data_IF_478375838530
#
_entry.id   IF_478375838530
#
_cell.length_a   1.000
_cell.length_b   1.000
_cell.length_c   1.000
_cell.angle_alpha   90.00
_cell.angle_beta   90.00
_cell.angle_gamma   90.00
#
_symmetry.space_group_name_H-M   'P 1'
#
loop_
_entity.id
_entity.type
_entity.pdbx_description
1 polymer ?
#
# COMPACT_ATOMS: atom_id res chain seq x y z
N UNK A 1 1.35 23.13 -18.07
CA UNK A 1 1.01 23.03 -16.67
C UNK A 1 1.58 21.18 -16.12
N UNK A 2 2.17 20.96 -15.83
CA UNK A 2 3.03 19.93 -15.42
C UNK A 2 2.12 18.64 -14.05
N UNK A 3 1.96 17.69 -14.66
CA UNK A 3 0.41 17.18 -14.23
C UNK A 3 1.38 16.67 -13.08
N UNK A 4 0.82 16.70 -11.42
CA UNK A 4 0.94 16.04 -10.31
C UNK A 4 0.18 15.46 -9.66
N UNK A 5 0.46 14.59 -9.21
CA UNK A 5 -0.43 13.70 -7.89
C UNK A 5 -1.44 14.83 -7.12
N UNK A 6 -1.31 15.66 -6.71
CA UNK A 6 -2.07 16.46 -6.40
C UNK A 6 -3.35 16.99 -7.02
N UNK A 7 -2.88 16.39 -8.47
CA UNK A 7 -4.68 17.00 -9.34
C UNK A 7 -5.12 15.64 -9.16
N UNK A 8 -4.86 15.11 -8.40
CA UNK A 8 -6.25 14.01 -8.18
C UNK A 8 -7.01 14.14 -7.23
N UNK A 9 -8.15 14.04 -6.53
CA UNK A 9 -9.27 13.41 -8.00
C UNK A 9 -9.43 14.44 -9.02
N UNK A 10 -9.23 15.70 -8.67
CA UNK A 10 -10.19 16.97 -9.61
C UNK A 10 -9.68 16.82 -10.98
N UNK A 11 -8.25 16.21 -11.60
CA UNK A 11 -7.95 16.32 -12.98
C UNK A 11 -8.68 14.86 -13.73
N UNK A 12 -9.50 13.92 -12.97
CA UNK A 12 -10.03 12.96 -12.91
C UNK A 12 -11.79 12.42 -13.11
N UNK A 13 -12.10 13.91 -13.45
CA UNK A 13 -14.01 13.99 -13.15
C UNK A 13 -14.36 12.80 -14.74
N UNK A 14 -13.99 13.08 -15.95
CA UNK A 14 -14.08 11.87 -16.90
C UNK A 14 -12.89 11.20 -17.09
N UNK A 15 -13.37 9.57 -16.32
CA UNK A 15 -12.09 8.60 -16.29
C UNK A 15 -12.72 7.51 -16.81
N UNK A 16 -11.74 6.61 -17.48
CA UNK A 16 -12.17 5.54 -17.89
C UNK A 16 -10.97 4.32 -16.50
N UNK A 17 -11.09 3.44 -16.31
CA UNK A 17 -10.43 2.70 -15.34
C UNK A 17 -10.39 1.25 -16.55
N UNK A 18 -8.42 0.77 -16.42
CA UNK A 18 -8.50 -0.15 -17.30
C UNK A 18 -7.55 -1.32 -16.55
N UNK A 19 -7.94 -2.87 -16.98
CA UNK A 19 -7.75 -3.48 -15.69
C UNK A 19 -7.36 -5.00 -17.02
N UNK A 20 -6.63 -5.40 -16.69
CA UNK A 20 -6.08 -6.70 -17.44
C UNK A 20 -7.59 -7.53 -18.24
N UNK A 21 -7.13 -8.51 -18.55
CA UNK A 21 -8.39 -9.56 -19.57
C UNK A 21 -8.34 -10.28 -17.97
N UNK A 22 -6.79 -10.80 -17.70
CA UNK A 22 -7.23 -12.19 -16.75
C UNK A 22 -6.90 -11.24 -14.83
N UNK A 23 -7.39 -10.14 -15.43
CA UNK A 23 -6.99 -9.26 -13.91
C UNK A 23 -7.31 -10.25 -12.32
N UNK A 24 -6.32 -10.50 -11.13
CA UNK A 24 -6.92 -10.88 -10.56
C UNK A 24 -8.19 -10.57 -9.21
N UNK A 25 -8.35 -11.01 -8.61
CA UNK A 25 -9.45 -10.01 -7.77
C UNK A 25 -9.12 -9.05 -6.84
N UNK A 26 -7.64 -9.15 -6.67
CA UNK A 26 -7.10 -7.68 -6.16
C UNK A 26 -7.39 -6.56 -6.36
N UNK A 27 -6.26 -7.00 -8.09
CA UNK A 27 -6.52 -6.15 -8.97
C UNK A 27 -8.14 -5.28 -8.83
N UNK A 28 -9.57 -6.31 -9.67
CA UNK A 28 -10.59 -5.63 -9.71
C UNK A 28 -11.01 -4.93 -8.63
N UNK A 29 -10.68 -5.73 -6.96
CA UNK A 29 -11.13 -4.98 -5.64
C UNK A 29 -10.43 -3.41 -6.28
N UNK A 30 -8.99 -3.34 -6.11
CA UNK A 30 -8.51 -2.07 -6.62
C UNK A 30 -8.89 -0.98 -7.41
N UNK A 31 -9.90 -1.87 -8.68
CA UNK A 31 -10.28 -0.70 -9.61
C UNK A 31 -11.47 -0.21 -9.00
N UNK A 32 -12.26 -1.37 -8.28
CA UNK A 32 -13.75 -0.92 -7.46
C UNK A 32 -13.52 0.18 -6.59
N UNK A 33 -12.37 -0.05 -5.79
CA UNK A 33 -12.11 0.70 -4.79
C UNK A 33 -11.85 2.50 -5.19
N UNK A 34 -11.12 2.80 -5.88
CA UNK A 34 -10.80 3.74 -6.95
C UNK A 34 -12.23 4.41 -7.67
N UNK A 35 -12.77 3.37 -8.31
CA UNK A 35 -14.09 4.35 -9.04
C UNK A 35 -15.40 4.38 -7.96
N UNK A 36 -15.26 3.74 -6.53
CA UNK A 36 -16.43 4.34 -5.72
C UNK A 36 -15.45 5.76 -4.66
N UNK A 37 -14.00 5.67 -4.63
CA UNK A 37 -13.65 6.79 -4.13
C UNK A 37 -13.90 7.86 -5.08
N UNK A 38 -13.43 8.04 -6.33
CA UNK A 38 -14.13 8.83 -7.61
C UNK A 38 -15.40 9.25 -7.55
N UNK A 39 -16.69 8.02 -7.55
CA UNK A 39 -17.99 8.19 -7.47
C UNK A 39 -17.85 9.40 -5.90
N UNK A 40 -17.74 9.14 -5.14
CA UNK A 40 -18.06 10.13 -3.95
C UNK A 40 -16.81 11.16 -3.93
N UNK A 41 -15.91 11.40 -4.40
CA UNK A 41 -15.59 12.73 -4.21
C UNK A 41 -15.52 13.92 -5.90
N UNK A 42 -16.25 13.11 -7.03
CA UNK A 42 -16.88 14.08 -7.90
C UNK A 42 -17.99 13.39 -8.42
N UNK A 43 -19.06 12.70 -7.39
CA UNK A 43 -20.10 12.34 -7.99
C UNK A 43 -19.94 11.54 -9.56
N UNK A 44 -19.26 10.91 -9.87
CA UNK A 44 -19.39 10.20 -11.28
C UNK A 44 -18.55 9.05 -11.18
N UNK A 45 -19.03 7.82 -10.98
CA UNK A 45 -18.62 6.54 -10.86
C UNK A 45 -18.00 6.39 -12.98
N UNK A 46 -16.62 6.13 -12.65
CA UNK A 46 -15.63 5.80 -13.63
C UNK A 46 -16.25 4.68 -14.70
N UNK A 47 -16.25 4.37 -15.66
CA UNK A 47 -16.74 2.95 -16.26
C UNK A 47 -15.04 2.14 -15.95
N UNK A 48 -15.51 1.06 -15.86
CA UNK A 48 -13.94 0.56 -15.43
C UNK A 48 -13.94 -0.82 -17.22
N UNK A 49 -12.89 -1.05 -17.59
CA UNK A 49 -13.14 -2.01 -18.89
C UNK A 49 -11.80 -2.78 -18.79
N UNK A 50 -11.84 -4.19 -19.57
CA UNK A 50 -10.52 -4.69 -19.95
C UNK A 50 -9.79 -4.36 -20.88
N UNK A 51 -8.58 -4.87 -21.08
CA UNK A 51 -7.38 -4.34 -22.25
C UNK A 51 -8.65 -4.19 -23.21
N UNK A 52 -8.73 -5.80 -23.73
CA UNK A 52 -9.35 -5.92 -24.81
C UNK A 52 -10.93 -5.33 -25.24
N UNK A 53 -11.49 -4.66 -24.50
CA UNK A 53 -12.96 -3.65 -24.68
C UNK A 53 -12.58 -2.62 -25.09
N UNK A 54 -11.12 -2.50 -25.01
CA UNK A 54 -11.01 -0.62 -25.24
C UNK A 54 -10.50 -0.22 -26.57
N UNK A 55 -11.21 0.81 -27.36
CA UNK A 55 -11.23 1.18 -28.06
C UNK A 55 -10.22 2.18 -28.05
N UNK A 56 -9.63 2.61 -29.29
CA UNK A 56 -8.41 4.19 -29.48
C UNK A 56 -9.57 5.50 -29.21
N UNK A 57 -10.51 5.10 -29.59
CA UNK A 57 -11.26 6.47 -29.38
C UNK A 57 -11.27 6.40 -27.45
N UNK A 58 -11.30 5.77 -26.77
CA UNK A 58 -11.81 5.35 -25.52
C UNK A 58 -9.97 6.08 -24.97
N UNK A 59 -9.45 5.40 -25.40
CA UNK A 59 -7.78 6.01 -25.10
C UNK A 59 -7.60 7.54 -25.44
N UNK A 60 -8.77 8.20 -26.27
CA UNK A 60 -7.89 9.74 -26.64
C UNK A 60 -9.13 10.52 -25.63
N UNK A 61 -10.37 10.02 -25.52
CA UNK A 61 -10.97 10.71 -25.10
C UNK A 61 -11.41 10.72 -23.71
N UNK A 62 -10.78 10.03 -22.89
CA UNK A 62 -10.99 9.87 -20.94
C UNK A 62 -9.44 10.13 -20.63
N UNK A 63 -9.56 10.55 -19.60
CA UNK A 63 -8.68 10.42 -18.67
C UNK A 63 -8.53 8.75 -18.31
N UNK A 64 -7.17 8.60 -18.17
CA UNK A 64 -7.22 6.80 -17.98
C UNK A 64 -6.57 6.79 -16.39
N UNK A 65 -7.63 5.48 -15.76
CA UNK A 65 -6.38 5.13 -14.78
C UNK A 65 -5.83 3.63 -15.35
N UNK A 66 -4.80 2.93 -14.90
CA UNK A 66 -4.46 1.37 -15.09
C UNK A 66 -4.15 0.92 -13.87
N UNK A 67 -4.69 -0.35 -13.85
CA UNK A 67 -4.70 -0.73 -12.50
C UNK A 67 -4.26 -2.44 -12.45
N UNK A 68 -2.90 -2.50 -12.44
CA UNK A 68 -2.69 -4.17 -12.67
C UNK A 68 -1.25 -4.33 -12.42
N UNK A 69 -0.83 -5.63 -12.97
CA UNK A 69 0.37 -5.93 -13.12
C UNK A 69 1.11 -5.97 -14.75
N UNK A 70 2.06 -5.58 -14.82
CA UNK A 70 2.43 -5.72 -16.53
C UNK A 70 2.65 -6.82 -16.88
N UNK A 71 2.29 -7.79 -16.01
CA UNK A 71 1.64 -8.94 -16.90
C UNK A 71 0.48 -9.65 -16.81
N UNK A 72 -0.18 -9.24 -15.94
CA UNK A 72 -1.79 -9.29 -15.87
C UNK A 72 -2.65 -8.11 -16.78
N UNK A 73 -2.33 -7.01 -17.15
CA UNK A 73 -2.14 -5.81 -18.02
C UNK A 73 -1.41 -5.17 -18.62
N UNK A 74 -1.50 -6.01 -20.32
CA UNK A 74 -0.69 -5.39 -21.17
C UNK A 74 -0.59 -4.14 -21.36
N UNK A 75 -1.39 -3.39 -21.17
CA UNK A 75 -2.03 -2.04 -21.37
C UNK A 75 -0.39 -1.50 -20.90
N UNK A 76 -0.12 -1.53 -19.68
CA UNK A 76 1.29 -0.86 -18.87
C UNK A 76 2.45 -1.34 -19.81
N UNK A 77 2.37 -2.19 -20.81
CA UNK A 77 3.65 -2.49 -21.98
C UNK A 77 3.56 -1.33 -22.97
N UNK A 78 2.49 -1.15 -22.92
CA UNK A 78 2.07 0.11 -24.33
C UNK A 78 2.51 1.62 -23.88
N UNK A 79 2.05 1.74 -22.79
CA UNK A 79 2.15 3.16 -22.07
C UNK A 79 3.75 3.59 -21.86
N UNK A 80 4.50 2.32 -21.07
CA UNK A 80 5.63 2.00 -21.10
C UNK A 80 6.87 2.25 -22.35
N UNK A 81 6.44 1.81 -23.70
CA UNK A 81 7.14 2.21 -25.03
C UNK A 81 6.54 3.45 -25.37
N UNK A 82 5.66 4.30 -25.39
CA UNK A 82 5.22 5.81 -25.63
C UNK A 82 5.77 6.84 -24.62
N UNK A 83 6.03 6.15 -23.38
CA UNK A 83 6.25 7.51 -22.22
C UNK A 83 7.40 6.65 -21.43
N UNK A 84 8.09 7.95 -20.46
CA UNK A 84 9.08 7.68 -19.63
C UNK A 84 8.48 7.12 -18.42
N UNK A 85 7.39 6.75 -18.25
CA UNK A 85 6.96 6.01 -16.90
C UNK A 85 7.82 4.71 -16.39
N UNK A 86 8.19 5.17 -15.25
CA UNK A 86 8.16 3.93 -14.18
C UNK A 86 8.33 2.95 -14.49
N UNK A 87 9.03 2.25 -14.58
CA UNK A 87 8.76 0.51 -15.34
C UNK A 87 8.52 -0.59 -13.70
N UNK A 88 7.73 -1.11 -13.45
CA UNK A 88 7.64 -2.14 -12.56
C UNK A 88 7.99 -3.43 -12.97
N UNK A 89 8.98 -4.13 -12.32
CA UNK A 89 9.80 -5.04 -12.55
C UNK A 89 10.23 -5.93 -10.81
N UNK A 90 10.43 -6.70 -11.34
CA UNK A 90 10.75 -7.89 -10.48
C UNK A 90 12.13 -7.25 -9.52
N UNK A 91 12.93 -6.72 -9.88
CA UNK A 91 13.83 -6.19 -9.34
C UNK A 91 13.35 -4.41 -8.60
N UNK A 92 12.44 -3.59 -9.76
CA UNK A 92 11.90 -2.59 -9.20
C UNK A 92 10.39 -2.03 -9.81
N UNK A 93 9.82 -1.46 -8.34
CA UNK A 93 10.19 -1.73 -6.95
C UNK A 93 10.59 -2.67 -6.04
N UNK A 94 10.24 -3.71 -6.46
CA UNK A 94 10.06 -5.19 -6.49
C UNK A 94 9.24 -5.45 -5.73
N UNK A 95 9.35 -6.86 -5.03
CA UNK A 95 8.04 -7.46 -4.55
C UNK A 95 7.40 -6.55 -3.26
N UNK A 96 6.07 -6.57 -3.44
CA UNK A 96 5.67 -6.21 -1.92
C UNK A 96 5.15 -4.86 -2.26
N UNK A 97 5.50 -4.22 -3.49
CA UNK A 97 5.72 -2.82 -3.32
C UNK A 97 4.94 -2.22 -4.56
N UNK A 98 4.41 -0.95 -4.79
CA UNK A 98 3.97 -0.62 -5.88
C UNK A 98 4.16 0.75 -6.27
N UNK A 99 3.96 1.12 -7.35
CA UNK A 99 4.24 2.27 -7.98
C UNK A 99 2.72 3.17 -8.12
N UNK A 100 2.89 5.02 -8.05
CA UNK A 100 1.41 5.26 -7.97
C UNK A 100 2.35 6.65 -9.12
N UNK A 101 2.03 6.78 -10.06
CA UNK A 101 2.24 7.57 -11.19
C UNK A 101 1.61 8.14 -11.98
N UNK A 102 1.55 9.77 -12.27
CA UNK A 102 0.57 10.33 -13.04
C UNK A 102 1.57 11.08 -14.38
N UNK A 103 1.00 10.91 -15.33
CA UNK A 103 1.57 11.63 -16.34
C UNK A 103 0.52 11.86 -17.64
N UNK A 104 1.28 12.88 -18.57
CA UNK A 104 0.24 12.82 -19.64
C UNK A 104 0.10 11.60 -20.14
N UNK A 105 -1.49 11.60 -21.40
CA UNK A 105 -2.07 10.65 -21.70
C UNK A 105 -1.01 10.45 -23.31
N UNK A 106 -0.23 9.19 -23.35
CA UNK A 106 0.18 9.33 -24.36
C UNK A 106 -0.67 9.62 -25.73
N UNK A 107 -1.90 8.98 -26.16
CA UNK A 107 -2.60 9.67 -27.32
C UNK A 107 -2.91 10.43 -27.27
N UNK A 108 -2.94 10.97 -26.05
CA UNK A 108 -4.20 12.93 -26.20
C UNK A 108 -3.34 13.59 -25.17
N UNK A 109 -2.64 14.64 -25.16
CA UNK A 109 -1.79 15.11 -24.40
C UNK A 109 -2.71 15.97 -23.40
N UNK A 110 -3.88 16.38 -23.71
CA UNK A 110 -4.87 17.23 -23.29
C UNK A 110 -5.63 16.42 -21.78
N UNK A 111 -5.51 15.10 -21.69
CA UNK A 111 -5.94 14.28 -20.87
C UNK A 111 -4.91 13.38 -19.98
N UNK A 112 -5.04 13.32 -18.89
CA UNK A 112 -3.87 12.54 -18.14
C UNK A 112 -4.59 10.82 -17.83
N UNK A 113 -2.93 10.29 -17.69
CA UNK A 113 -2.89 8.70 -16.99
C UNK A 113 -2.44 8.64 -16.00
N UNK A 114 -3.06 7.90 -14.86
CA UNK A 114 -2.59 7.53 -13.70
C UNK A 114 -2.45 5.81 -13.80
N UNK A 115 -1.42 5.61 -13.40
CA UNK A 115 -0.95 4.39 -13.18
C UNK A 115 -0.92 3.53 -11.99
N UNK A 116 -1.53 2.78 -12.18
CA UNK A 116 -1.80 2.51 -10.70
C UNK A 116 -0.90 0.63 -10.78
N UNK A 117 0.26 0.58 -10.16
CA UNK A 117 0.80 -0.81 -10.72
C UNK A 117 1.50 -1.70 -10.06
N UNK A 118 1.78 -2.83 -9.21
CA UNK A 118 2.69 -3.36 -8.86
C UNK A 118 3.66 -4.65 -9.45
N UNK A 119 4.14 -5.12 -9.07
CA UNK A 119 4.91 -6.61 -9.22
C UNK A 119 4.06 -7.99 -9.05
N UNK A 120 3.40 -7.53 -7.88
CA UNK A 120 2.60 -8.48 -7.07
C UNK A 120 1.35 -8.01 -6.57
N UNK A 121 0.21 -8.85 -6.26
CA UNK A 121 -0.54 -8.07 -5.74
C UNK A 121 -0.57 -8.16 -4.20
N UNK A 122 0.29 -8.74 -3.55
CA UNK A 122 0.82 -7.46 -2.11
C UNK A 122 1.38 -6.35 -2.64
N UNK A 123 1.96 -5.57 -3.69
CA UNK A 123 2.32 -4.66 -3.81
C UNK A 123 1.17 -3.60 -4.31
N UNK A 124 0.07 -4.25 -5.03
CA UNK A 124 -1.22 -3.61 -5.53
C UNK A 124 -1.89 -3.41 -3.94
N UNK A 125 -2.60 -4.24 -2.90
CA UNK A 125 -2.54 -3.83 -1.94
C UNK A 125 -1.78 -3.00 -0.57
N UNK A 126 -0.38 -2.71 -1.00
CA UNK A 126 -0.05 -1.97 -0.18
C UNK A 126 -0.41 -0.57 -1.21
N UNK A 127 -0.37 -0.07 -1.82
CA UNK A 127 -0.96 0.96 -2.41
C UNK A 127 -2.37 1.68 -1.92
N UNK A 128 -3.37 0.25 -1.80
CA UNK A 128 -4.85 0.60 -1.88
C UNK A 128 -4.93 1.31 -0.19
N UNK A 129 -3.90 0.41 0.57
CA UNK A 129 -3.87 0.57 2.00
C UNK A 129 -3.04 1.84 2.68
N UNK A 130 -2.50 2.42 1.76
CA UNK A 130 -1.94 3.88 2.12
C UNK A 130 -3.15 4.95 2.21
N UNK A 131 -2.91 5.73 3.34
CA UNK A 131 -4.25 7.00 3.62
C UNK A 131 -3.88 7.81 2.48
N UNK A 132 -5.16 7.90 1.39
CA UNK A 132 -5.51 8.41 0.10
C UNK A 132 -5.14 10.20 1.04
N UNK A 133 -5.48 10.33 1.98
CA UNK A 133 -5.71 11.43 2.12
C UNK A 133 -4.80 12.53 2.78
N UNK A 134 -3.75 11.67 3.27
CA UNK A 134 -2.24 12.50 3.98
C UNK A 134 -1.03 12.81 2.72
N UNK A 135 -1.34 12.61 1.50
CA UNK A 135 -0.46 12.46 0.11
C UNK A 135 0.10 14.11 0.04
N UNK A 136 0.82 14.89 0.12
CA UNK A 136 1.82 15.60 0.03
C UNK A 136 2.84 15.14 -1.29
N UNK A 137 2.16 15.75 -2.27
CA UNK A 137 2.83 14.68 -3.25
C UNK A 137 3.48 15.55 -4.91
N UNK A 138 4.72 15.80 -4.51
CA UNK A 138 5.35 16.28 -5.77
C UNK A 138 6.47 15.29 -6.49
N UNK A 139 6.40 14.30 -6.00
CA UNK A 139 7.12 13.43 -6.61
C UNK A 139 6.58 11.52 -6.94
N UNK A 140 7.27 10.54 -7.64
CA UNK A 140 6.53 9.71 -8.06
C UNK A 140 6.53 8.60 -5.82
N UNK A 141 5.49 8.22 -5.07
CA UNK A 141 5.48 7.81 -4.67
C UNK A 141 5.85 6.32 -4.25
N UNK A 142 6.95 5.72 -3.40
CA UNK A 142 7.55 4.82 -3.33
C UNK A 142 6.45 4.19 -2.11
N UNK A 143 5.29 3.40 -2.08
CA UNK A 143 5.17 3.01 -1.30
C UNK A 143 5.51 1.42 -0.83
N UNK A 144 5.61 1.22 0.92
CA UNK A 144 6.33 0.67 1.02
C UNK A 144 5.35 -0.65 1.76
N UNK A 145 5.49 -1.59 1.90
CA UNK A 145 4.11 -2.66 2.44
C UNK A 145 4.01 -2.14 3.98
N UNK A 146 3.67 -2.05 4.27
CA UNK A 146 3.71 -1.93 6.31
C UNK A 146 4.11 -2.97 6.52
N UNK A 147 5.63 -2.27 7.51
CA UNK A 147 6.37 -3.86 7.83
C UNK A 147 5.32 -5.01 8.09
N UNK A 148 5.52 -5.61 7.64
CA UNK A 148 4.62 -6.89 8.50
C UNK A 148 4.51 -7.54 10.20
N UNK A 149 4.14 -6.50 10.66
CA UNK A 149 3.58 -7.43 11.84
C UNK A 149 2.32 -8.15 11.50
N UNK A 150 2.80 -9.30 11.29
CA UNK A 150 2.08 -10.88 11.14
C UNK A 150 0.98 -10.79 12.69
N UNK A 151 -0.15 -10.11 11.86
CA UNK A 151 -1.42 -11.08 12.97
C UNK A 151 -1.41 -12.55 12.91
N UNK A 152 -1.31 -12.92 14.47
CA UNK A 152 -1.75 -14.43 14.42
C UNK A 152 -0.12 -15.52 14.37
N UNK A 153 0.48 -15.22 15.22
CA UNK A 153 1.82 -16.67 15.51
C UNK A 153 2.36 -16.39 16.95
N UNK A 154 2.05 -17.45 17.50
CA UNK A 154 2.74 -17.73 19.19
C UNK A 154 4.21 -17.64 18.76
N UNK A 155 4.71 -16.43 19.44
CA UNK A 155 6.39 -16.10 18.99
C UNK A 155 6.82 -15.45 20.30
N UNK A 156 7.87 -16.56 20.57
CA UNK A 156 8.86 -16.28 22.00
C UNK A 156 9.69 -15.34 21.35
N UNK A 157 9.52 -13.86 21.91
CA UNK A 157 10.99 -12.71 21.04
C UNK A 157 11.79 -12.85 22.42
N UNK A 158 13.17 -13.25 22.11
CA UNK A 158 14.14 -13.12 22.76
C UNK A 158 15.28 -12.15 22.59
N UNK A 159 15.45 -11.26 23.54
CA UNK A 159 15.93 -9.87 23.07
C UNK A 159 17.02 -10.07 23.88
N UNK A 160 17.87 -9.89 23.12
CA UNK A 160 19.44 -9.73 23.96
C UNK A 160 19.67 -8.19 24.57
N UNK A 161 20.15 -8.18 25.44
CA UNK A 161 19.95 -6.89 26.27
C UNK A 161 20.63 -7.05 27.68
N UNK A 162 21.97 -5.93 27.58
CA UNK A 162 22.98 -6.07 28.25
C UNK A 162 22.79 -5.46 29.62
N UNK A 163 22.78 -6.07 31.05
CA UNK A 163 22.62 -5.77 32.27
C UNK A 163 22.55 -4.26 32.63
N UNK A 164 23.34 -3.78 32.10
CA UNK A 164 24.01 -2.23 32.40
C UNK A 164 22.57 -1.02 32.61
N UNK A 165 22.15 -1.26 31.44
CA UNK A 165 21.13 -0.07 31.22
C UNK A 165 19.94 -0.19 32.18
N UNK A 166 19.41 -1.43 33.29
CA UNK A 166 18.33 -1.91 33.62
C UNK A 166 17.55 -0.62 34.78
N UNK A 167 18.29 0.70 35.39
CA UNK A 167 17.92 1.35 36.49
C UNK A 167 17.47 2.36 35.98
N UNK A 168 17.93 2.85 34.74
CA UNK A 168 17.78 4.39 34.65
C UNK A 168 16.47 4.60 33.74
N UNK A 169 16.12 3.58 33.09
CA UNK A 169 14.29 3.74 32.90
C UNK A 169 13.37 3.04 32.82
N UNK A 170 13.64 2.58 34.36
CA UNK A 170 12.60 2.13 35.07
C UNK A 170 11.78 3.57 35.99
N UNK A 171 12.60 4.57 36.27
CA UNK A 171 12.43 5.73 36.60
C UNK A 171 11.91 6.81 35.74
N UNK A 172 12.11 6.53 34.38
CA UNK A 172 11.76 7.83 33.73
C UNK A 172 10.28 7.34 32.89
N UNK A 173 10.03 6.11 33.16
CA UNK A 173 8.43 5.39 31.83
C UNK A 173 7.36 5.77 32.91
N UNK A 174 7.79 5.74 34.23
CA UNK A 174 6.48 5.70 35.16
C UNK A 174 5.73 6.95 35.28
N UNK A 175 6.21 7.99 35.07
CA UNK A 175 5.27 9.17 34.95
C UNK A 175 4.88 10.04 33.95
N UNK A 176 4.30 8.58 32.77
CA UNK A 176 3.66 9.36 31.75
C UNK A 176 2.76 8.03 31.00
N UNK A 177 1.52 7.05 31.65
CA UNK A 177 0.37 6.64 30.44
C UNK A 177 -0.44 6.14 31.03
N UNK A 178 -1.22 5.94 31.74
CA UNK A 178 -3.29 5.75 31.59
C UNK A 178 -2.99 3.92 31.71
N UNK A 179 -4.04 3.78 33.21
CA UNK A 179 -4.65 2.65 33.56
C UNK A 179 -4.84 1.71 32.36
N UNK A 180 -3.74 0.74 32.71
CA UNK A 180 -3.70 -0.66 31.71
C UNK A 180 -3.71 -1.66 33.49
N UNK A 181 -4.61 -2.76 33.81
CA UNK A 181 -3.91 -3.76 34.22
C UNK A 181 -3.09 -4.72 33.98
N UNK A 182 -2.29 -4.71 33.54
CA UNK A 182 -1.35 -5.66 33.62
C UNK A 182 -0.84 -6.82 34.62
N UNK A 183 -1.35 -8.22 34.24
CA UNK A 183 -0.69 -9.13 35.17
C UNK A 183 0.46 -9.78 34.98
N UNK A 184 1.53 -9.47 35.42
CA UNK A 184 2.94 -9.97 35.64
C UNK A 184 3.18 -11.73 36.08
N UNK A 185 3.71 -12.99 35.23
CA UNK A 185 3.71 -14.01 36.07
C UNK A 185 5.26 -14.42 35.25
N UNK A 186 6.35 -14.22 36.84
CA UNK A 186 7.59 -14.59 36.53
C UNK A 186 7.60 -16.21 36.41
N UNK A 187 8.41 -16.12 35.24
CA UNK A 187 8.49 -17.95 34.81
C UNK A 187 10.37 -17.94 35.22
N UNK A 188 10.61 -19.20 35.30
CA UNK A 188 11.99 -19.38 35.68
C UNK A 188 12.29 -20.49 34.61
N UNK A 189 12.92 -20.04 34.05
CA UNK A 189 13.74 -21.02 32.91
C UNK A 189 15.03 -21.77 32.89
N UNK A 190 15.66 -22.94 33.33
CA UNK A 190 16.77 -23.37 33.70
C UNK A 190 17.62 -23.62 32.18
N UNK A 191 18.39 -23.23 31.83
CA UNK A 191 19.22 -23.76 31.11
C UNK A 191 20.69 -24.23 31.54
N UNK A 192 21.40 -25.53 30.63
CA UNK A 192 22.57 -26.06 31.63
C UNK A 192 23.52 -24.99 31.94
N UNK A 193 23.51 -24.01 31.73
CA UNK A 193 24.22 -22.65 32.11
C UNK A 193 23.90 -21.83 32.86
N UNK A 194 22.83 -21.66 33.17
CA UNK A 194 22.28 -20.99 34.81
C UNK A 194 20.89 -20.93 34.34
N UNK A 195 20.59 -20.55 35.65
CA UNK A 195 18.90 -19.85 35.90
C UNK A 195 18.46 -18.43 35.86
N UNK A 196 17.47 -17.93 34.93
CA UNK A 196 17.51 -16.64 34.07
C UNK A 196 16.11 -16.70 34.75
N UNK A 197 15.35 -15.53 35.11
CA UNK A 197 14.22 -14.88 35.71
C UNK A 197 14.19 -14.52 34.46
N UNK A 198 12.67 -14.72 33.62
CA UNK A 198 12.15 -14.10 32.70
C UNK A 198 10.62 -13.70 32.68
N UNK A 199 10.33 -11.84 32.87
CA UNK A 199 9.49 -11.54 33.40
C UNK A 199 8.47 -11.69 31.47
N UNK A 200 7.59 -12.58 31.77
CA UNK A 200 6.40 -12.77 30.59
C UNK A 200 5.11 -11.69 31.25
N UNK A 201 4.93 -10.73 30.52
CA UNK A 201 3.57 -10.09 30.35
C UNK A 201 2.83 -10.50 29.50
N UNK A 202 1.23 -11.14 30.33
CA UNK A 202 0.53 -12.12 29.77
C UNK A 202 -1.00 -10.42 30.02
N UNK A 203 -1.11 -10.05 28.62
CA UNK A 203 -2.31 -9.31 28.43
C UNK A 203 -3.58 -9.85 27.80
N UNK A 204 -4.60 -10.08 28.98
CA UNK A 204 -5.78 -10.72 28.75
C UNK A 204 -6.71 -9.49 28.02
N UNK A 205 -7.07 -9.47 27.30
CA UNK A 205 -8.62 -8.75 27.20
C UNK A 205 -10.34 -9.47 27.36
N UNK A 206 -10.82 -9.31 28.15
CA UNK A 206 -12.29 -9.57 28.09
C UNK A 206 -13.67 -8.42 27.69
N UNK A 207 -13.90 -9.35 26.82
CA UNK A 207 -14.83 -8.63 26.31
C UNK A 207 -16.01 -9.03 27.07
N UNK A 208 -17.29 -8.18 26.98
CA UNK A 208 -18.52 -7.83 27.77
C UNK A 208 -19.13 -7.94 26.44
#
# INVERSE_FOLDING_TARGET
EELKLSDFPEAFKSTLIIVGDNASDIEMQAANEIADYLENETGNKPLIKKHSEISDEDKKNYNLIVVGTPETNPFLKEVYAMTNATRVTEEFPGEGKGILEILPNPWNKSKAILLVEAWDGIGLVSIMRFPTKEIDISSPIFIYPPTSRPRMGWGIDIIPFSIGSFLIGLSVVMGTYVKRKILWIPILIMFSTGVFLVLASFVGYSWR
#
